data_IF_645124530778
#
_entry.id   IF_645124530778
#
_cell.length_a   1.000
_cell.length_b   1.000
_cell.length_c   1.000
_cell.angle_alpha   90.00
_cell.angle_beta   90.00
_cell.angle_gamma   90.00
#
_symmetry.space_group_name_H-M   'P 1'
#
loop_
_entity.id
_entity.type
_entity.pdbx_description
1 polymer ?
#
# COMPACT_ATOMS: atom_id res chain seq x y z
N UNK A 1 -14.52 15.17 -21.46
CA UNK A 1 -13.08 14.58 -20.50
C UNK A 1 -13.13 13.02 -20.32
N UNK A 2 -12.25 11.87 -20.78
CA UNK A 2 -12.65 10.54 -20.71
C UNK A 2 -13.41 10.27 -19.12
N UNK A 3 -14.89 10.05 -18.94
CA UNK A 3 -15.93 10.14 -18.19
C UNK A 3 -16.08 8.67 -18.00
N UNK A 4 -14.83 7.15 -17.98
CA UNK A 4 -15.44 6.43 -17.40
C UNK A 4 -13.92 6.10 -16.59
N UNK A 5 -14.62 5.49 -14.97
CA UNK A 5 -13.41 4.74 -14.20
C UNK A 5 -14.45 4.57 -12.59
N UNK A 6 -14.75 3.55 -12.29
CA UNK A 6 -14.89 2.80 -10.98
C UNK A 6 -14.83 4.04 -9.70
N UNK A 7 -13.29 5.14 -10.20
CA UNK A 7 -12.74 5.58 -9.13
C UNK A 7 -14.08 6.94 -9.31
N UNK A 8 -14.63 7.39 -9.94
CA UNK A 8 -15.37 8.51 -10.18
C UNK A 8 -16.43 8.60 -9.32
N UNK A 9 -17.17 7.27 -9.80
CA UNK A 9 -18.61 6.67 -8.88
C UNK A 9 -18.03 6.41 -7.23
N UNK A 10 -17.11 6.17 -7.05
CA UNK A 10 -16.96 6.07 -5.17
C UNK A 10 -16.40 7.38 -4.83
N UNK A 11 -15.60 8.22 -5.12
CA UNK A 11 -15.44 9.44 -5.01
C UNK A 11 -16.37 10.27 -4.68
N UNK A 12 -17.26 10.43 -6.03
CA UNK A 12 -18.54 11.38 -5.55
C UNK A 12 -19.90 11.26 -4.89
N UNK A 13 -19.86 10.15 -4.36
CA UNK A 13 -21.13 9.40 -3.69
C UNK A 13 -21.18 10.24 -2.46
N UNK A 14 -20.43 10.47 -1.68
CA UNK A 14 -20.22 10.62 -0.11
C UNK A 14 -19.62 11.60 -0.10
N UNK A 15 -19.52 13.11 -0.63
CA UNK A 15 -18.86 14.32 -0.14
C UNK A 15 -17.95 13.94 0.91
N UNK A 16 -16.58 13.96 0.16
CA UNK A 16 -15.28 13.45 1.15
C UNK A 16 -14.72 14.94 1.30
N UNK A 17 -14.74 15.94 2.49
CA UNK A 17 -14.02 17.07 2.92
C UNK A 17 -12.44 16.91 3.15
N UNK A 18 -12.03 15.65 3.76
CA UNK A 18 -10.63 15.05 3.69
C UNK A 18 -10.48 13.62 3.83
N UNK A 19 -9.13 13.11 3.21
CA UNK A 19 -8.96 11.92 3.07
C UNK A 19 -7.64 11.70 3.63
N UNK A 20 -7.39 11.13 4.61
CA UNK A 20 -5.79 11.16 5.05
C UNK A 20 -5.92 8.78 5.42
N UNK A 21 -4.62 8.76 4.04
CA UNK A 21 -4.52 7.29 4.16
C UNK A 21 -2.80 7.61 3.54
N UNK A 22 -1.69 6.88 4.00
CA UNK A 22 -0.38 6.91 3.71
C UNK A 22 0.52 6.72 4.82
N UNK A 23 0.24 7.76 5.75
CA UNK A 23 1.22 7.73 6.98
C UNK A 23 1.14 7.09 8.74
N UNK A 24 -0.25 6.21 8.86
CA UNK A 24 -0.36 5.71 9.53
C UNK A 24 0.37 4.27 9.75
N UNK A 25 1.30 3.97 10.29
CA UNK A 25 1.40 2.73 11.16
C UNK A 25 0.85 2.07 11.88
N UNK A 26 0.16 1.44 12.00
CA UNK A 26 -0.59 0.42 13.32
C UNK A 26 0.87 -0.59 13.51
N UNK A 27 1.04 -0.93 14.54
CA UNK A 27 2.01 -2.16 15.01
C UNK A 27 1.54 -2.41 16.42
N UNK A 28 1.16 -3.90 16.85
CA UNK A 28 0.93 -4.19 17.53
C UNK A 28 1.60 -4.69 18.78
N UNK A 29 3.50 -4.80 18.30
CA UNK A 29 4.43 -5.16 19.26
C UNK A 29 5.67 -3.43 18.54
N UNK A 30 7.01 -3.87 19.29
CA UNK A 30 7.59 -2.69 19.05
C UNK A 30 8.30 -3.20 17.96
N UNK A 31 8.31 -1.93 17.20
CA UNK A 31 8.57 -2.83 15.31
C UNK A 31 10.01 -2.84 15.44
N UNK A 32 10.80 -3.59 14.96
CA UNK A 32 11.93 -3.94 14.95
C UNK A 32 12.51 -2.55 13.51
N UNK A 33 13.96 -2.45 13.76
CA UNK A 33 14.16 -1.35 12.46
C UNK A 33 13.95 -1.84 11.39
N UNK A 34 14.39 -2.97 10.76
CA UNK A 34 14.28 -3.92 9.69
C UNK A 34 12.03 -3.56 9.20
N UNK A 35 11.77 -3.95 9.94
CA UNK A 35 9.99 -3.53 9.59
C UNK A 35 9.94 -2.42 9.82
N UNK A 36 10.14 -1.16 10.38
CA UNK A 36 9.78 0.28 10.68
C UNK A 36 10.53 0.37 9.02
N UNK A 37 11.90 0.02 8.34
CA UNK A 37 11.84 0.54 7.22
C UNK A 37 11.26 0.01 6.18
N UNK A 38 10.59 -1.62 6.58
CA UNK A 38 9.67 -2.19 5.29
C UNK A 38 8.48 -1.31 5.34
N UNK A 39 7.94 -0.72 6.21
CA UNK A 39 6.83 -0.29 6.60
C UNK A 39 6.66 1.30 5.63
N UNK A 40 7.85 2.03 6.21
CA UNK A 40 8.43 3.31 5.81
C UNK A 40 8.24 3.21 3.56
N UNK A 41 8.94 1.94 3.29
CA UNK A 41 8.82 1.80 2.33
C UNK A 41 7.16 1.54 1.83
N UNK A 42 6.53 1.07 2.03
CA UNK A 42 4.97 1.13 1.92
C UNK A 42 4.24 2.30 1.91
N UNK A 43 4.50 3.41 2.77
CA UNK A 43 4.43 4.47 2.57
C UNK A 43 4.81 5.58 1.38
N UNK A 44 6.19 5.20 1.15
CA UNK A 44 6.69 6.34 0.00
C UNK A 44 5.90 5.49 -1.12
N UNK A 45 5.52 4.05 -1.27
CA UNK A 45 4.74 3.58 -2.66
C UNK A 45 3.59 4.15 -2.50
N UNK A 46 2.83 4.03 -1.40
CA UNK A 46 1.99 4.97 -1.43
C UNK A 46 1.64 6.08 -1.92
N UNK A 47 2.76 6.86 -1.24
CA UNK A 47 2.58 8.30 -2.08
C UNK A 47 2.91 8.59 -2.95
N UNK A 48 3.82 7.60 -4.10
CA UNK A 48 3.89 7.40 -5.14
C UNK A 48 2.63 6.70 -6.13
N UNK A 49 1.93 6.22 -5.68
CA UNK A 49 0.76 5.36 -6.75
C UNK A 49 -0.65 5.82 -5.73
N UNK A 50 -0.38 6.68 -4.50
CA UNK A 50 -1.67 7.10 -4.39
C UNK A 50 -2.90 5.63 -3.80
N UNK A 51 -4.07 6.46 -4.25
CA UNK A 51 -5.00 5.07 -4.36
C UNK A 51 -5.25 3.86 -5.21
N UNK A 52 -3.84 4.05 -6.15
CA UNK A 52 -3.89 2.75 -6.93
C UNK A 52 -2.86 2.23 -6.25
N UNK A 53 -2.60 1.93 -4.90
CA UNK A 53 -1.70 1.71 -4.04
C UNK A 53 -2.36 0.31 -3.78
N UNK A 54 -3.74 0.31 -2.83
CA UNK A 54 -4.73 -1.07 -2.73
C UNK A 54 -4.44 -1.57 -3.39
N UNK A 55 -5.62 -1.20 -4.96
CA UNK A 55 -5.57 -2.28 -5.37
C UNK A 55 -4.46 -3.25 -6.57
N UNK A 56 -3.61 -2.25 -6.22
CA UNK A 56 -2.17 -2.97 -6.94
C UNK A 56 -2.14 -3.78 -5.94
N UNK A 57 -1.87 -3.54 -4.73
CA UNK A 57 -0.95 -4.40 -3.55
C UNK A 57 -2.30 -6.09 -3.35
N UNK A 58 -3.38 -5.43 -3.53
CA UNK A 58 -4.60 -6.70 -3.61
C UNK A 58 -4.02 -7.31 -4.85
N UNK A 59 -4.34 -7.10 -6.17
CA UNK A 59 -4.13 -8.05 -7.48
C UNK A 59 -2.51 -8.77 -7.23
N UNK A 60 -1.70 -7.91 -6.71
CA UNK A 60 -0.37 -8.71 -6.70
C UNK A 60 -0.27 -9.53 -5.71
N UNK A 61 -1.06 -9.90 -4.57
CA UNK A 61 -0.94 -10.80 -3.64
C UNK A 61 -1.57 -11.77 -3.86
N UNK A 62 -2.95 -11.19 -4.63
CA UNK A 62 -3.91 -12.51 -5.28
C UNK A 62 -3.04 -13.69 -6.41
N UNK A 63 -2.37 -13.06 -7.51
CA UNK A 63 -1.65 -13.49 -8.25
C UNK A 63 -0.58 -14.52 -8.25
N UNK A 64 0.74 -13.56 -6.81
CA UNK A 64 2.18 -14.25 -7.15
C UNK A 64 2.06 -14.74 -5.18
N UNK A 65 1.16 -14.71 -4.55
CA UNK A 65 1.12 -14.96 -2.50
C UNK A 65 2.24 -13.80 -2.28
N UNK A 66 2.71 -13.95 -1.34
CA UNK A 66 3.36 -13.00 -0.70
C UNK A 66 4.92 -12.66 -0.69
N UNK A 67 5.47 -13.90 -0.64
CA UNK A 67 6.51 -13.90 -1.13
C UNK A 67 7.06 -13.16 -2.43
N UNK A 68 6.52 -13.55 -3.06
CA UNK A 68 6.70 -13.47 -4.92
C UNK A 68 6.25 -11.68 -5.39
N UNK A 69 5.40 -10.71 -4.10
CA UNK A 69 4.94 -9.86 -4.55
C UNK A 69 5.77 -9.07 -4.63
N UNK A 70 5.71 -8.27 -6.15
CA UNK A 70 6.82 -7.01 -6.23
C UNK A 70 6.86 -5.76 -5.41
N UNK A 71 5.54 -5.40 -4.90
CA UNK A 71 5.51 -4.02 -3.57
C UNK A 71 6.16 -4.41 -2.19
N UNK A 72 6.12 -6.16 -2.03
CA UNK A 72 6.99 -6.69 -0.66
C UNK A 72 8.37 -6.70 -1.12
N UNK A 73 8.49 -7.00 -2.41
CA UNK A 73 10.35 -7.33 -2.54
C UNK A 73 10.48 -5.90 -2.79
N UNK A 74 9.84 -4.49 -3.40
CA UNK A 74 10.74 -3.52 -3.01
C UNK A 74 10.67 -2.82 -1.71
N UNK A 75 9.72 -3.50 -1.03
CA UNK A 75 9.91 -2.93 0.85
C UNK A 75 10.70 -3.59 1.29
N UNK A 76 10.82 -4.82 1.06
CA UNK A 76 12.06 -6.11 2.09
C UNK A 76 13.45 -5.58 1.48
N UNK A 77 14.10 -4.70 2.55
CA UNK A 77 15.50 -4.09 2.37
C UNK A 77 16.24 -5.77 3.00
N UNK A 78 15.83 -6.70 4.12
CA UNK A 78 15.96 -7.89 4.73
C UNK A 78 15.54 -9.12 4.06
N UNK A 79 16.24 -10.07 3.24
CA UNK A 79 15.77 -11.57 2.96
C UNK A 79 15.19 -12.22 4.20
N UNK A 80 15.75 -12.14 5.06
CA UNK A 80 14.46 -12.30 6.71
C UNK A 80 13.59 -12.00 7.04
N UNK A 81 12.73 -11.00 6.51
CA UNK A 81 11.64 -10.55 7.14
C UNK A 81 10.47 -11.69 6.37
N UNK A 82 10.85 -12.74 5.61
CA UNK A 82 10.39 -13.30 5.34
C UNK A 82 10.37 -15.08 5.99
N UNK A 83 11.07 -15.29 5.89
CA UNK A 83 11.55 -16.46 6.50
C UNK A 83 10.75 -16.66 8.38
#
# INVERSE_FOLDING_TARGET
MSDRGLANLILTRRGFGAITFGHVIVSNVQPTPALWRHELRHVAQYERLGFAFLPLYLWYRAKYGYVDHPLERDASEDPRLFS
#
